data_IF_973868580107
#
_entry.id   IF_973868580107
#
_cell.length_a   1.000
_cell.length_b   1.000
_cell.length_c   1.000
_cell.angle_alpha   90.00
_cell.angle_beta   90.00
_cell.angle_gamma   90.00
#
_symmetry.space_group_name_H-M   'P 1'
#
loop_
_entity.id
_entity.type
_entity.pdbx_description
1 polymer ?
#
# COMPACT_ATOMS: atom_id res chain seq x y z
N UNK A 1 -5.44 31.34 18.95
CA UNK A 1 -6.26 30.50 18.32
C UNK A 1 -5.21 29.55 17.44
N UNK A 2 -5.05 28.33 17.50
CA UNK A 2 -3.94 27.87 16.39
C UNK A 2 -4.65 27.70 15.11
N UNK A 3 -4.04 27.85 14.09
CA UNK A 3 -4.39 28.52 12.65
C UNK A 3 -4.30 26.46 12.40
N UNK A 4 -5.44 26.35 11.40
CA UNK A 4 -5.26 25.31 10.44
C UNK A 4 -3.42 25.29 9.39
N UNK A 5 -3.31 24.47 9.86
CA UNK A 5 -2.09 23.88 8.93
C UNK A 5 -2.16 22.77 7.69
N UNK A 6 -1.71 23.12 6.52
CA UNK A 6 -2.58 22.64 5.39
C UNK A 6 -1.41 22.03 4.47
N UNK A 7 -1.30 20.99 4.11
CA UNK A 7 -0.05 20.10 3.60
C UNK A 7 -0.79 20.18 1.58
N UNK A 8 -0.57 21.01 0.45
CA UNK A 8 -0.52 20.79 -0.54
C UNK A 8 -0.04 19.79 -1.66
N UNK A 9 -0.74 18.81 -2.47
CA UNK A 9 -0.79 18.19 -3.14
C UNK A 9 -0.98 18.35 -4.48
N UNK A 10 -0.19 18.46 -5.62
CA UNK A 10 -0.60 18.95 -7.18
C UNK A 10 0.06 17.55 -7.99
N UNK A 11 -0.85 17.54 -8.94
CA UNK A 11 -0.06 16.41 -10.23
C UNK A 11 -0.46 16.97 -12.09
N UNK A 12 0.49 16.94 -12.41
CA UNK A 12 0.78 17.40 -13.72
C UNK A 12 1.25 15.80 -14.75
N UNK A 13 0.74 15.76 -15.66
CA UNK A 13 1.32 15.52 -16.92
C UNK A 13 2.45 16.08 -17.70
N UNK A 14 3.36 15.00 -18.11
CA UNK A 14 4.24 15.63 -19.18
C UNK A 14 3.76 15.78 -20.36
N UNK A 15 2.72 14.80 -20.80
CA UNK A 15 2.29 14.95 -22.20
C UNK A 15 1.58 15.65 -22.64
N UNK A 16 0.44 16.60 -21.12
CA UNK A 16 -0.19 17.64 -21.24
C UNK A 16 0.91 19.13 -21.11
N UNK A 17 2.05 19.04 -21.13
CA UNK A 17 3.36 20.16 -20.71
C UNK A 17 2.69 20.93 -22.11
N UNK A 18 2.65 20.54 -23.14
CA UNK A 18 3.31 21.16 -24.60
C UNK A 18 1.78 21.88 -25.09
N UNK A 19 0.89 22.20 -24.20
CA UNK A 19 -0.47 22.73 -24.55
C UNK A 19 -0.78 24.07 -23.98
N UNK A 20 -0.20 24.25 -22.67
CA UNK A 20 -0.83 25.56 -21.50
C UNK A 20 -0.03 26.14 -20.35
N UNK A 21 0.30 24.78 -19.13
CA UNK A 21 0.61 25.14 -18.07
C UNK A 21 -0.34 25.48 -17.42
N UNK A 22 -1.81 26.09 -17.53
CA UNK A 22 -2.60 26.09 -17.14
C UNK A 22 -3.49 25.10 -16.24
N UNK A 23 -2.89 24.15 -16.20
CA UNK A 23 -3.64 22.77 -15.21
C UNK A 23 -3.11 22.81 -13.81
N UNK A 24 -1.68 23.22 -13.96
CA UNK A 24 -1.41 23.21 -12.01
C UNK A 24 -1.58 24.57 -11.46
N UNK A 25 -1.61 25.78 -12.20
CA UNK A 25 -1.85 27.16 -11.73
C UNK A 25 -3.38 26.64 -11.47
N UNK A 26 -3.81 26.48 -12.13
CA UNK A 26 -5.43 25.95 -11.80
C UNK A 26 -6.15 25.39 -10.39
N UNK A 27 -5.00 24.12 -10.44
CA UNK A 27 -4.96 23.54 -8.90
C UNK A 27 -4.45 24.74 -8.07
N UNK A 28 -3.39 24.97 -8.29
CA UNK A 28 -2.78 25.68 -7.13
C UNK A 28 -3.80 26.55 -7.03
N UNK A 29 -4.18 27.30 -7.91
CA UNK A 29 -5.30 28.06 -7.25
C UNK A 29 -6.05 27.87 -6.32
N UNK A 30 -7.44 26.28 -7.16
CA UNK A 30 -7.96 25.95 -6.30
C UNK A 30 -7.73 25.67 -4.50
N UNK A 31 -6.64 24.84 -4.52
CA UNK A 31 -5.85 25.05 -3.33
C UNK A 31 -5.95 26.49 -2.71
N UNK A 32 -5.23 27.60 -3.05
CA UNK A 32 -4.89 28.30 -2.24
C UNK A 32 -6.03 28.86 -1.64
N UNK A 33 -7.36 29.27 -2.98
CA UNK A 33 -8.74 29.98 -2.48
C UNK A 33 -9.08 29.20 -1.60
N UNK A 34 -9.20 27.53 -1.10
CA UNK A 34 -9.88 27.00 -0.24
C UNK A 34 -9.18 27.47 1.54
N UNK A 35 -7.63 27.21 0.87
CA UNK A 35 -6.69 27.52 2.29
C UNK A 35 -7.52 28.67 3.06
N UNK A 36 -7.23 29.62 1.71
CA UNK A 36 -7.77 31.04 2.50
C UNK A 36 -9.12 31.02 2.89
N UNK A 37 -9.99 30.17 2.28
CA UNK A 37 -11.44 30.22 2.85
C UNK A 37 -11.58 29.67 3.74
N UNK A 38 -10.75 28.74 4.56
CA UNK A 38 -10.67 28.39 5.95
C UNK A 38 -10.03 28.95 7.05
N UNK A 39 -9.05 30.40 6.44
CA UNK A 39 -8.24 30.80 7.41
C UNK A 39 -6.99 30.32 8.01
N UNK A 40 -6.81 29.10 6.93
CA UNK A 40 -5.47 28.34 7.26
C UNK A 40 -4.42 28.98 6.65
N UNK A 41 -3.24 27.76 6.91
CA UNK A 41 -1.85 28.25 6.64
C UNK A 41 -1.46 27.25 5.81
N UNK A 42 -0.79 27.10 4.42
CA UNK A 42 0.12 26.62 3.83
C UNK A 42 1.32 26.07 4.55
N UNK A 43 1.57 24.67 4.59
CA UNK A 43 2.76 24.29 5.23
C UNK A 43 3.86 23.64 4.35
N UNK A 44 3.32 23.01 3.11
CA UNK A 44 4.09 22.54 2.09
C UNK A 44 3.20 22.51 1.14
N UNK A 45 3.81 22.42 0.08
CA UNK A 45 3.94 21.77 -1.45
C UNK A 45 4.38 20.97 -1.85
N UNK A 46 3.52 19.43 -2.51
CA UNK A 46 4.04 18.65 -3.10
C UNK A 46 3.64 18.55 -4.57
N UNK A 47 4.56 18.24 -5.47
CA UNK A 47 4.77 18.41 -6.95
C UNK A 47 4.59 17.11 -7.91
N UNK A 48 3.94 16.64 -7.76
CA UNK A 48 3.90 15.21 -8.67
C UNK A 48 3.66 15.32 -10.37
N UNK A 49 4.95 14.75 -11.49
CA UNK A 49 5.34 14.95 -12.33
C UNK A 49 5.17 13.92 -12.99
N UNK A 50 4.36 13.35 -13.87
CA UNK A 50 4.24 11.75 -14.19
C UNK A 50 4.71 12.07 -15.81
N UNK A 51 5.68 11.23 -15.76
CA UNK A 51 5.99 10.69 -17.29
C UNK A 51 5.44 9.61 -17.96
N UNK A 52 4.56 9.39 -18.99
CA UNK A 52 4.42 8.40 -19.16
C UNK A 52 4.58 6.87 -19.69
N UNK A 53 4.92 6.71 -18.07
CA UNK A 53 5.10 5.02 -18.17
C UNK A 53 5.42 4.47 -16.77
N UNK A 54 5.42 5.51 -15.76
CA UNK A 54 5.82 5.33 -14.37
C UNK A 54 4.77 6.12 -13.58
N UNK A 55 4.09 5.27 -12.94
CA UNK A 55 2.68 5.78 -11.88
C UNK A 55 3.09 6.16 -10.46
N UNK A 56 4.49 5.89 -10.25
CA UNK A 56 4.75 5.92 -8.94
C UNK A 56 4.82 7.15 -8.39
N UNK A 57 4.48 7.13 -7.27
CA UNK A 57 3.80 9.09 -6.95
C UNK A 57 4.00 8.78 -5.57
N UNK A 58 5.57 9.15 -5.84
CA UNK A 58 6.54 9.43 -4.26
C UNK A 58 6.18 10.65 -3.67
N UNK A 59 5.92 11.79 -4.37
CA UNK A 59 5.54 13.10 -4.14
C UNK A 59 4.80 13.14 -3.10
N UNK A 60 3.43 11.87 -3.37
CA UNK A 60 1.98 11.57 -2.35
C UNK A 60 2.62 10.95 -1.69
N UNK A 61 3.65 10.12 -1.26
CA UNK A 61 3.96 9.46 -0.31
C UNK A 61 4.69 9.98 0.81
N UNK A 62 5.73 10.97 0.02
CA UNK A 62 6.16 12.58 0.78
C UNK A 62 4.79 13.21 1.80
N UNK A 63 4.18 13.96 0.84
CA UNK A 63 3.17 15.00 1.77
C UNK A 63 2.33 13.63 2.46
N UNK A 64 1.87 12.55 2.20
CA UNK A 64 1.83 11.56 3.54
C UNK A 64 2.10 12.25 4.39
N UNK A 65 3.48 11.71 4.92
CA UNK A 65 4.36 11.40 5.59
C UNK A 65 4.44 13.13 6.21
N UNK A 66 4.54 13.97 5.78
CA UNK A 66 4.92 15.21 6.29
C UNK A 66 3.49 15.51 7.08
N UNK A 67 2.34 14.98 6.11
CA UNK A 67 1.27 15.47 7.26
C UNK A 67 0.68 14.39 8.43
N UNK A 68 1.39 13.11 8.27
CA UNK A 68 1.68 12.76 9.57
C UNK A 68 2.47 12.96 10.45
N UNK A 69 3.28 13.97 10.07
CA UNK A 69 4.56 14.16 11.18
C UNK A 69 4.43 15.51 11.69
N UNK A 70 3.31 16.56 11.22
CA UNK A 70 2.99 18.42 11.50
C UNK A 70 1.90 18.06 11.70
N UNK A 71 0.77 17.25 11.64
CA UNK A 71 -0.60 17.01 11.69
C UNK A 71 -0.94 18.03 10.84
N UNK A 72 -0.56 18.49 9.56
CA UNK A 72 -1.32 19.21 8.38
C UNK A 72 -2.43 18.34 8.21
N UNK A 73 -3.56 19.41 8.07
CA UNK A 73 -4.76 18.57 6.75
C UNK A 73 -3.96 18.39 5.49
N UNK A 74 -3.75 17.32 4.47
CA UNK A 74 -3.33 17.28 3.11
C UNK A 74 -4.85 17.68 2.24
N UNK A 75 -4.32 18.86 1.66
CA UNK A 75 -5.32 19.46 0.26
C UNK A 75 -4.73 18.78 -0.83
N UNK A 76 -5.83 18.53 -1.87
CA UNK A 76 -5.37 17.72 -3.01
C UNK A 76 -6.43 18.58 -3.78
N UNK A 77 -6.08 18.87 -4.85
CA UNK A 77 -6.98 19.98 -5.96
C UNK A 77 -7.60 18.79 -6.59
N UNK A 78 -7.76 17.87 -7.05
CA UNK A 78 -8.17 17.36 -8.00
C UNK A 78 -8.05 15.58 -7.61
N UNK A 79 -8.68 14.80 -7.49
CA UNK A 79 -8.98 13.04 -7.42
C UNK A 79 -9.41 13.21 -9.00
N UNK A 80 -8.28 12.37 -9.55
CA UNK A 80 -8.42 11.81 -10.93
C UNK A 80 -9.64 10.54 -10.83
N UNK A 81 -10.43 10.23 -12.07
CA UNK A 81 -11.26 9.10 -11.55
C UNK A 81 -11.03 8.09 -11.06
N UNK A 82 -12.09 7.82 -9.81
CA UNK A 82 -11.60 6.64 -8.66
C UNK A 82 -11.17 5.81 -9.02
N UNK A 83 -11.78 4.98 -10.15
CA UNK A 83 -11.32 3.80 -10.85
C UNK A 83 -10.13 3.96 -10.96
N UNK A 84 -8.96 4.54 -11.30
CA UNK A 84 -8.02 4.34 -12.06
C UNK A 84 -6.49 4.71 -10.83
N UNK A 85 -7.14 5.13 -9.96
CA UNK A 85 -6.34 5.63 -8.47
C UNK A 85 -6.92 4.98 -7.42
N UNK A 86 -7.68 3.81 -7.31
CA UNK A 86 -8.02 2.40 -6.26
C UNK A 86 -6.93 2.90 -4.93
N UNK A 87 -5.78 1.77 -5.36
CA UNK A 87 -4.30 2.05 -4.43
C UNK A 87 -3.90 3.83 -3.85
N UNK A 88 -4.63 4.65 -4.54
CA UNK A 88 -4.10 5.78 -3.19
C UNK A 88 -5.28 6.49 -2.24
N UNK A 89 -6.75 5.89 -3.20
CA UNK A 89 -7.69 6.02 -2.00
C UNK A 89 -7.72 5.47 -0.88
N UNK A 90 -7.20 3.94 -1.26
CA UNK A 90 -6.80 2.99 0.06
C UNK A 90 -5.76 3.48 1.12
N UNK A 91 -4.37 3.91 0.24
CA UNK A 91 -3.71 4.73 0.83
C UNK A 91 -3.83 5.27 2.15
N UNK A 92 -5.11 6.76 1.38
CA UNK A 92 -5.41 7.37 1.81
C UNK A 92 -6.35 7.49 3.08
N UNK A 93 -7.33 6.15 2.65
CA UNK A 93 -7.87 6.07 3.85
C UNK A 93 -7.20 5.01 5.01
N UNK A 94 -6.20 4.36 5.04
CA UNK A 94 -5.26 4.03 5.97
C UNK A 94 -4.54 4.91 6.72
N UNK A 95 -3.59 5.85 5.86
CA UNK A 95 -2.91 6.53 6.70
C UNK A 95 -3.45 7.56 7.64
N UNK A 96 -4.84 7.65 8.05
CA UNK A 96 -5.77 8.19 9.17
C UNK A 96 -4.93 9.69 9.26
N UNK A 97 -4.54 10.12 8.13
CA UNK A 97 -4.18 12.22 8.04
C UNK A 97 -5.73 12.39 7.78
N UNK A 98 -6.35 13.79 8.34
CA UNK A 98 -7.02 14.38 7.81
C UNK A 98 -6.54 14.86 6.32
N UNK A 99 -7.69 15.01 5.16
CA UNK A 99 -7.72 15.59 3.79
C UNK A 99 -8.63 16.10 3.29
N UNK A 100 -8.67 16.91 2.17
CA UNK A 100 -9.30 17.20 1.69
C UNK A 100 -9.06 17.46 0.45
N UNK A 101 -10.28 17.52 -0.73
CA UNK A 101 -9.79 17.30 -2.01
C UNK A 101 -11.11 18.18 -2.84
N UNK A 102 -10.68 19.40 -3.11
CA UNK A 102 -11.20 20.50 -3.73
C UNK A 102 -12.59 20.56 -4.49
N UNK A 103 -11.85 19.04 -5.58
CA UNK A 103 -13.17 19.02 -6.60
C UNK A 103 -13.93 18.21 -5.67
N UNK A 104 -13.94 17.74 -4.63
CA UNK A 104 -15.21 16.89 -3.88
C UNK A 104 -15.52 17.70 -3.00
N UNK A 105 -16.34 18.71 -2.96
CA UNK A 105 -17.24 19.59 -1.33
C UNK A 105 -17.48 18.18 -0.50
N UNK A 106 -16.96 18.34 0.67
CA UNK A 106 -17.66 17.14 1.58
C UNK A 106 -16.92 15.91 1.70
N UNK A 107 -16.10 15.97 1.01
CA UNK A 107 -15.75 14.26 1.05
C UNK A 107 -14.68 13.86 2.15
N UNK A 108 -15.27 13.71 3.02
CA UNK A 108 -14.48 13.05 4.74
C UNK A 108 -14.01 11.92 4.29
N UNK A 109 -13.61 12.12 5.85
CA UNK A 109 -12.54 10.12 5.95
C UNK A 109 -13.40 9.22 5.47
N UNK A 110 -14.85 8.80 5.88
CA UNK A 110 -16.13 8.10 5.68
C UNK A 110 -16.24 8.06 4.51
N UNK A 111 -16.61 9.09 3.65
CA UNK A 111 -16.72 9.09 1.86
C UNK A 111 -16.11 8.42 1.22
N UNK A 112 -14.81 8.38 1.71
CA UNK A 112 -13.33 7.76 1.26
C UNK A 112 -12.95 6.48 1.33
N UNK A 113 -13.40 5.68 2.80
CA UNK A 113 -13.29 4.41 3.05
C UNK A 113 -14.25 3.87 2.18
N UNK A 114 -15.41 4.23 1.62
CA UNK A 114 -16.62 3.64 1.33
C UNK A 114 -16.11 3.72 -0.15
N UNK A 115 -15.47 4.98 -1.00
CA UNK A 115 -15.04 4.71 -2.41
C UNK A 115 -13.60 3.75 -2.39
N UNK A 116 -12.57 3.76 -1.27
CA UNK A 116 -12.16 2.91 -1.23
C UNK A 116 -12.37 1.32 -1.71
N UNK A 117 -13.74 0.86 -0.28
CA UNK A 117 -14.01 0.02 -0.42
C UNK A 117 -15.40 -0.43 -1.92
N UNK A 118 -15.46 0.35 -2.34
CA UNK A 118 -16.12 0.13 -3.66
C UNK A 118 -15.00 -0.05 -4.99
N UNK A 119 -13.86 0.72 -4.81
CA UNK A 119 -13.16 0.21 -5.90
C UNK A 119 -12.27 -0.90 -5.44
N UNK A 120 -11.99 -1.30 -4.53
CA UNK A 120 -11.68 -2.98 -4.08
C UNK A 120 -12.25 -3.77 -4.62
N UNK A 121 -13.50 -3.61 -4.36
CA UNK A 121 -14.61 -4.63 -4.97
C UNK A 121 -14.47 -4.63 -6.46
N UNK A 122 -14.44 -3.43 -6.81
CA UNK A 122 -14.29 -3.64 -8.82
C UNK A 122 -12.75 -4.32 -9.04
N UNK A 123 -11.47 -4.29 -8.61
CA UNK A 123 -11.07 -4.73 -8.56
C UNK A 123 -10.72 -6.69 -8.42
N UNK A 124 -11.73 -7.08 -7.22
CA UNK A 124 -12.01 -8.61 -6.92
C UNK A 124 -12.73 -8.79 -8.26
N UNK A 125 -13.74 -8.05 -8.68
CA UNK A 125 -14.73 -8.45 -9.83
C UNK A 125 -13.99 -8.74 -11.47
N UNK A 126 -13.08 -8.19 -11.14
CA UNK A 126 -12.74 -7.84 -12.70
C UNK A 126 -10.96 -8.83 -12.27
N UNK A 127 -10.82 -9.27 -11.56
CA UNK A 127 -9.80 -10.42 -11.41
C UNK A 127 -10.88 -11.57 -11.13
N UNK A 128 -12.21 -11.75 -10.62
CA UNK A 128 -12.85 -12.86 -10.90
C UNK A 128 -13.53 -12.92 -12.24
N UNK A 129 -13.98 -12.28 -13.56
CA UNK A 129 -14.68 -12.25 -14.38
C UNK A 129 -13.53 -12.85 -15.26
N UNK A 130 -11.72 -12.23 -15.27
CA UNK A 130 -10.40 -13.15 -15.47
C UNK A 130 -10.75 -14.43 -15.57
N UNK A 131 -10.40 -14.94 -13.97
CA UNK A 131 -10.44 -16.13 -13.78
C UNK A 131 -11.71 -17.08 -14.70
N UNK A 132 -12.44 -16.32 -14.49
CA UNK A 132 -13.76 -17.16 -15.34
C UNK A 132 -13.52 -17.24 -16.49
N UNK A 133 -12.57 -16.40 -17.38
CA UNK A 133 -12.89 -16.40 -18.84
C UNK A 133 -11.79 -17.27 -18.99
N UNK A 134 -10.38 -17.23 -18.21
CA UNK A 134 -9.20 -18.09 -18.63
C UNK A 134 -9.56 -19.43 -18.13
N UNK A 135 -10.48 -20.16 -17.12
CA UNK A 135 -10.93 -21.67 -16.86
C UNK A 135 -11.95 -21.60 -18.17
N UNK A 136 -13.15 -21.04 -18.65
CA UNK A 136 -13.45 -21.48 -19.85
C UNK A 136 -12.77 -21.52 -20.80
N UNK A 137 -11.82 -20.89 -21.21
CA UNK A 137 -11.11 -20.89 -22.32
C UNK A 137 -9.84 -22.48 -22.53
N UNK A 138 -9.32 -22.25 -21.16
CA UNK A 138 -8.68 -23.81 -20.54
C UNK A 138 -9.71 -25.16 -21.00
N UNK A 139 -11.04 -25.04 -20.38
CA UNK A 139 -11.87 -26.06 -21.04
C UNK A 139 -12.02 -25.92 -22.32
N UNK A 140 -12.01 -25.35 -23.18
CA UNK A 140 -12.26 -25.23 -24.97
C UNK A 140 -11.17 -25.47 -25.11
N UNK A 141 -9.93 -26.11 -24.42
CA UNK A 141 -8.69 -26.73 -24.72
C UNK A 141 -7.84 -25.67 -25.15
N UNK A 142 -7.78 -23.93 -25.07
CA UNK A 142 -7.24 -22.87 -25.45
C UNK A 142 -5.84 -23.40 -25.22
N UNK A 143 -4.75 -23.24 -24.95
CA UNK A 143 -3.35 -23.43 -24.66
C UNK A 143 -3.50 -21.70 -24.09
N UNK A 144 -2.97 -21.77 -22.55
CA UNK A 144 -2.63 -20.30 -21.73
C UNK A 144 -1.35 -20.25 -21.84
N UNK A 145 -1.31 -19.17 -22.29
CA UNK A 145 0.35 -18.43 -21.59
C UNK A 145 1.17 -18.64 -23.03
N UNK A 146 2.82 -18.31 -23.27
CA UNK A 146 3.67 -18.76 -23.63
C UNK A 146 4.45 -19.27 -23.64
N UNK A 147 4.74 -20.75 -24.15
CA UNK A 147 5.69 -21.21 -22.92
C UNK A 147 7.29 -20.98 -23.83
N UNK A 148 7.65 -20.38 -25.12
CA UNK A 148 8.85 -19.59 -25.10
C UNK A 148 9.27 -18.60 -24.16
N UNK A 149 8.56 -17.98 -23.60
CA UNK A 149 8.75 -16.94 -22.78
C UNK A 149 9.30 -17.55 -21.05
N UNK A 150 9.60 -18.55 -21.43
CA UNK A 150 10.17 -19.72 -19.85
C UNK A 150 11.64 -20.10 -20.59
N UNK A 151 12.10 -18.99 -21.10
CA UNK A 151 13.71 -19.90 -21.15
C UNK A 151 14.26 -19.54 -20.47
N UNK A 152 15.89 -19.87 -20.21
CA UNK A 152 16.62 -20.36 -18.94
C UNK A 152 16.32 -19.08 -18.13
N UNK A 153 17.01 -17.69 -18.97
CA UNK A 153 16.89 -16.24 -18.10
C UNK A 153 15.41 -15.98 -17.55
N UNK A 154 14.43 -15.91 -17.99
CA UNK A 154 12.72 -16.05 -17.44
C UNK A 154 12.72 -16.89 -16.86
N UNK A 155 12.80 -18.53 -16.22
CA UNK A 155 12.93 -19.40 -15.10
C UNK A 155 13.75 -18.92 -14.07
N UNK A 156 15.24 -18.26 -14.61
CA UNK A 156 16.02 -17.97 -13.83
C UNK A 156 15.55 -15.99 -12.53
N UNK A 157 15.09 -15.27 -13.67
CA UNK A 157 13.80 -14.42 -12.93
C UNK A 157 13.21 -14.45 -11.85
N UNK A 158 12.23 -15.22 -12.32
CA UNK A 158 11.14 -15.96 -11.90
C UNK A 158 11.59 -16.88 -10.28
N UNK A 159 12.88 -17.73 -10.19
CA UNK A 159 13.06 -17.82 -9.37
C UNK A 159 13.82 -16.87 -8.09
N UNK A 160 14.14 -16.01 -8.54
CA UNK A 160 15.05 -14.52 -8.14
C UNK A 160 13.68 -13.99 -7.53
N UNK A 161 13.03 -13.75 -8.13
CA UNK A 161 11.70 -12.54 -7.73
C UNK A 161 10.93 -13.56 -6.18
N UNK A 162 10.56 -14.97 -6.57
CA UNK A 162 10.52 -16.24 -5.93
C UNK A 162 10.45 -15.96 -4.77
N UNK A 163 11.82 -15.98 -4.37
CA UNK A 163 12.59 -16.07 -3.21
C UNK A 163 12.70 -14.86 -2.83
N UNK A 164 12.53 -13.43 -3.21
CA UNK A 164 12.65 -12.05 -2.60
C UNK A 164 11.11 -12.30 -2.10
N UNK A 165 10.05 -12.39 -2.90
CA UNK A 165 8.60 -12.17 -2.39
C UNK A 165 8.48 -13.37 -1.02
N UNK A 166 9.26 -14.68 -1.24
CA UNK A 166 8.68 -15.62 0.12
C UNK A 166 9.59 -14.99 1.48
N UNK A 167 10.56 -14.69 0.50
CA UNK A 167 11.48 -13.75 2.42
C UNK A 167 10.59 -12.43 2.72
N UNK A 168 10.11 -11.81 1.55
CA UNK A 168 9.13 -10.47 2.00
C UNK A 168 8.43 -11.01 3.21
N UNK A 169 7.18 -12.31 2.40
CA UNK A 169 6.28 -12.82 3.39
C UNK A 169 6.90 -13.47 5.08
N UNK A 170 7.94 -14.18 4.47
CA UNK A 170 8.51 -14.57 6.02
C UNK A 170 8.79 -13.30 7.13
N UNK A 171 9.64 -12.43 6.65
CA UNK A 171 9.64 -10.99 7.54
C UNK A 171 8.28 -10.63 8.06
N UNK A 172 7.01 -10.00 7.10
CA UNK A 172 6.34 -9.71 7.34
C UNK A 172 5.49 -10.56 8.51
N UNK A 173 5.47 -11.89 8.29
CA UNK A 173 5.37 -12.84 8.89
C UNK A 173 5.34 -13.00 10.88
N UNK A 174 7.04 -13.05 10.93
CA UNK A 174 7.73 -12.52 11.57
C UNK A 174 7.50 -11.63 12.70
N UNK A 175 7.13 -10.22 12.06
CA UNK A 175 6.69 -9.07 12.83
C UNK A 175 5.29 -9.48 13.58
N UNK A 176 4.19 -10.33 12.89
CA UNK A 176 2.96 -10.27 13.32
C UNK A 176 3.05 -11.70 14.24
N UNK A 177 3.99 -12.47 14.58
CA UNK A 177 4.09 -13.72 15.63
C UNK A 177 4.86 -13.05 17.00
N UNK A 178 6.23 -12.20 16.41
CA UNK A 178 7.24 -11.86 17.36
C UNK A 178 6.78 -11.79 18.80
N UNK A 179 5.58 -10.84 18.83
CA UNK A 179 5.34 -10.42 19.98
C UNK A 179 4.92 -11.96 21.25
N UNK A 180 4.39 -12.36 20.54
CA UNK A 180 3.77 -13.75 21.24
C UNK A 180 5.11 -14.30 21.78
N UNK A 181 6.07 -14.44 20.55
CA UNK A 181 7.19 -15.59 20.80
C UNK A 181 8.02 -14.33 22.05
N UNK A 182 7.64 -13.86 21.94
CA UNK A 182 8.75 -12.55 23.35
C UNK A 182 7.83 -12.57 24.93
N UNK A 183 6.45 -12.46 24.50
CA UNK A 183 5.95 -12.49 25.94
C UNK A 183 6.20 -14.64 26.20
N UNK A 184 6.19 -15.40 25.65
CA UNK A 184 6.90 -17.21 26.30
C UNK A 184 8.12 -16.54 26.25
N UNK A 185 9.08 -16.17 25.79
CA UNK A 185 10.58 -15.78 26.04
C UNK A 185 10.51 -15.23 27.68
N UNK A 186 10.03 -14.41 28.09
CA UNK A 186 10.08 -13.85 29.21
C UNK A 186 9.50 -14.10 30.28
N UNK A 187 8.85 -15.71 29.57
CA UNK A 187 8.28 -16.12 31.10
C UNK A 187 9.53 -17.87 30.93
N UNK A 188 10.46 -17.45 30.25
CA UNK A 188 11.47 -18.20 30.79
C UNK A 188 11.25 -20.07 29.19
N UNK A 189 9.99 -19.64 28.84
CA UNK A 189 10.12 -20.74 28.04
C UNK A 189 11.09 -20.81 26.83
N UNK A 190 11.57 -22.94 26.68
CA UNK A 190 12.28 -22.75 25.61
C UNK A 190 11.72 -22.75 24.06
N UNK A 191 12.82 -23.22 23.56
CA UNK A 191 12.39 -22.75 22.08
C UNK A 191 11.37 -24.47 21.84
N UNK A 192 11.39 -25.38 22.54
CA UNK A 192 10.60 -26.03 22.55
C UNK A 192 9.20 -26.00 22.93
N UNK A 193 9.28 -25.23 24.15
CA UNK A 193 7.65 -25.33 24.79
C UNK A 193 7.01 -23.67 24.30
N UNK A 194 7.88 -22.84 23.42
CA UNK A 194 7.64 -22.06 22.60
C UNK A 194 7.19 -22.96 21.53
N UNK A 195 7.22 -23.45 20.30
CA UNK A 195 7.11 -24.31 19.55
C UNK A 195 5.62 -25.05 19.86
N UNK A 196 5.69 -25.79 20.80
CA UNK A 196 4.39 -26.68 21.35
C UNK A 196 3.24 -25.52 21.91
N UNK A 197 3.44 -24.77 22.50
CA UNK A 197 2.61 -23.44 22.82
C UNK A 197 1.96 -22.80 21.51
N UNK A 198 3.02 -22.38 20.48
CA UNK A 198 2.48 -21.74 19.34
C UNK A 198 1.51 -22.76 18.54
N UNK A 199 1.68 -24.19 18.54
CA UNK A 199 0.89 -25.18 18.47
C UNK A 199 -0.67 -25.38 18.62
N UNK A 200 -0.39 -25.32 20.36
CA UNK A 200 -1.42 -25.36 20.83
C UNK A 200 -2.44 -24.03 20.51
N UNK A 201 -1.89 -22.97 20.28
CA UNK A 201 -2.61 -21.87 20.64
C UNK A 201 -3.10 -21.37 18.72
N UNK A 202 -3.12 -22.83 18.31
CA UNK A 202 -3.40 -22.33 16.83
C UNK A 202 -2.81 -22.18 15.82
N UNK A 203 -1.46 -20.91 16.26
CA UNK A 203 -0.93 -20.07 15.47
C UNK A 203 -0.44 -20.92 13.96
N UNK A 204 -1.16 -20.19 13.35
CA UNK A 204 -0.41 -20.36 11.56
C UNK A 204 0.85 -20.57 11.48
N UNK A 205 2.06 -21.42 10.57
CA UNK A 205 2.79 -20.90 10.54
C UNK A 205 3.05 -19.81 9.44
N UNK A 206 3.83 -19.31 8.69
CA UNK A 206 4.21 -18.71 7.54
C UNK A 206 4.19 -19.18 6.40
N UNK A 207 3.57 -20.85 6.29
CA UNK A 207 2.83 -21.52 5.28
C UNK A 207 1.62 -21.73 5.26
N UNK A 208 1.09 -21.24 6.09
CA UNK A 208 -0.35 -21.39 6.31
C UNK A 208 -0.89 -22.79 7.37
N UNK A 209 -0.12 -23.54 7.58
CA UNK A 209 -0.23 -24.76 8.29
C UNK A 209 -0.31 -24.59 9.94
N UNK A 210 -1.41 -24.89 10.56
CA UNK A 210 -1.22 -25.07 12.11
C UNK A 210 -0.58 -26.13 12.47
N UNK A 211 -0.79 -26.94 13.87
CA UNK A 211 0.60 -27.75 14.68
C UNK A 211 1.68 -27.99 13.81
N UNK A 212 2.30 -26.87 13.01
CA UNK A 212 3.26 -27.49 12.47
C UNK A 212 5.29 -26.59 12.90
N UNK A 213 4.27 -25.75 13.93
CA UNK A 213 5.92 -24.90 14.45
C UNK A 213 7.23 -26.24 15.08
N UNK A 214 8.07 -25.60 15.02
CA UNK A 214 9.23 -26.37 15.29
C UNK A 214 10.33 -25.19 16.24
N UNK A 215 11.31 -25.83 16.36
CA UNK A 215 11.86 -25.14 17.40
C UNK A 215 12.97 -24.25 16.74
N UNK A 216 13.37 -24.62 15.60
CA UNK A 216 13.84 -24.57 13.95
C UNK A 216 13.30 -23.00 13.63
N UNK A 217 12.27 -23.08 13.68
CA UNK A 217 10.90 -22.14 12.74
C UNK A 217 11.29 -21.00 14.22
N UNK A 218 10.64 -21.37 15.16
CA UNK A 218 10.84 -20.46 16.63
C UNK A 218 12.51 -19.58 16.29
N UNK A 219 13.19 -20.42 16.58
CA UNK A 219 14.68 -19.87 16.21
C UNK A 219 14.82 -18.51 14.97
N UNK A 220 14.21 -19.40 13.90
CA UNK A 220 14.32 -18.60 12.87
C UNK A 220 13.27 -16.95 12.29
N UNK A 221 12.29 -17.47 13.06
CA UNK A 221 11.66 -16.06 13.49
C UNK A 221 12.41 -14.82 14.46
N UNK A 222 12.98 -15.55 15.42
CA UNK A 222 13.55 -14.66 16.37
C UNK A 222 15.21 -13.88 15.50
N UNK A 223 15.66 -15.01 15.10
CA UNK A 223 16.98 -14.19 14.21
C UNK A 223 16.65 -13.46 13.40
N UNK A 224 15.25 -13.43 12.53
CA UNK A 224 14.90 -12.41 11.57
C UNK A 224 14.38 -11.04 12.12
N UNK A 225 14.39 -10.96 13.74
CA UNK A 225 13.79 -9.73 14.35
C UNK A 225 15.43 -9.24 14.37
N UNK A 226 15.80 -9.93 15.15
CA UNK A 226 17.71 -9.05 15.79
C UNK A 226 18.29 -8.70 14.26
N UNK A 227 17.98 -9.49 13.07
CA UNK A 227 18.60 -8.82 11.95
C UNK A 227 18.14 -7.53 10.99
N UNK A 228 16.46 -7.57 11.48
CA UNK A 228 15.99 -6.02 11.02
C UNK A 228 16.38 -4.86 12.29
N UNK A 229 16.84 -5.20 13.79
CA UNK A 229 16.68 -4.14 14.47
C UNK A 229 18.32 -3.66 14.22
N UNK A 230 19.11 -4.45 13.33
CA UNK A 230 20.44 -4.06 13.47
C UNK A 230 20.53 -3.16 11.82
N UNK A 231 19.70 -3.29 11.01
CA UNK A 231 19.64 -2.51 9.43
C UNK A 231 18.84 -1.19 9.44
#
# INVERSE_FOLDING_TARGET
MSQDRFTSYLRVSTDRQGKSGLGLEAQRKQVSDFISASGGVLDAEFIEVESGKNNNREELEKAIRHSQLTGSKLVIAKLDRLSRSLHYITSLAESKIEFVVCDLPGCDQFTINLYGAMAQREVELVSQRTKMALRAAKSKGKTLGNPQNLNASSAAKGRRLGVLARKEKAVSFAKKVTPKINELQSKGLSLNQIARELNESGILTARGKTGSWTPTAVKNVILRQEKEELT
#
